data_IF_755063582519
#
_entry.id   IF_755063582519
#
_cell.length_a   1.000
_cell.length_b   1.000
_cell.length_c   1.000
_cell.angle_alpha   90.00
_cell.angle_beta   90.00
_cell.angle_gamma   90.00
#
_symmetry.space_group_name_H-M   'P 1'
#
loop_
_entity.id
_entity.type
_entity.pdbx_description
1 polymer ?
#
# COMPACT_ATOMS: atom_id res chain seq x y z
N UNK A 1 -22.35 -16.94 -7.94
CA UNK A 1 -23.16 -16.23 -7.18
C UNK A 1 -22.76 -14.71 -7.27
N UNK A 2 -24.04 -13.67 -7.24
CA UNK A 2 -23.40 -12.93 -7.66
C UNK A 2 -23.50 -11.75 -6.13
N UNK A 3 -22.86 -11.28 -5.57
CA UNK A 3 -23.17 -10.17 -5.07
C UNK A 3 -23.40 -8.95 -5.80
N UNK A 4 -24.86 -8.80 -5.70
CA UNK A 4 -25.87 -7.66 -6.63
C UNK A 4 -25.68 -6.79 -5.33
N UNK A 5 -25.43 -5.19 -5.85
CA UNK A 5 -24.85 -4.33 -5.24
C UNK A 5 -24.04 -3.68 -5.16
N UNK A 6 -23.07 -2.83 -5.82
CA UNK A 6 -21.75 -2.54 -5.89
C UNK A 6 -21.72 -1.46 -4.66
N UNK A 7 -21.61 -1.94 -3.42
CA UNK A 7 -21.35 -1.09 -2.36
C UNK A 7 -20.21 -1.49 -1.26
N UNK A 8 -19.37 -0.76 -0.81
CA UNK A 8 -18.00 -1.64 -0.13
C UNK A 8 -18.90 -1.63 0.98
N UNK A 9 -17.79 -2.20 2.59
CA UNK A 9 -18.53 -2.37 3.01
C UNK A 9 -17.97 -0.88 3.93
N UNK A 10 -17.06 -0.32 4.07
CA UNK A 10 -16.42 0.77 4.58
C UNK A 10 -15.69 1.46 3.69
N UNK A 11 -15.70 2.71 2.64
CA UNK A 11 -14.95 3.92 2.66
C UNK A 11 -14.15 4.64 3.74
N UNK A 12 -12.99 4.93 3.58
CA UNK A 12 -11.91 5.94 3.93
C UNK A 12 -11.98 7.00 2.83
N UNK A 13 -12.10 8.17 4.38
CA UNK A 13 -11.93 9.64 3.67
C UNK A 13 -10.83 10.39 4.44
N UNK A 14 -9.81 11.23 3.78
CA UNK A 14 -9.43 12.38 4.44
C UNK A 14 -9.91 13.31 4.59
N UNK A 15 -10.60 14.61 4.88
CA UNK A 15 -11.88 15.47 4.46
C UNK A 15 -12.61 14.87 3.69
N UNK A 16 -12.58 15.31 2.43
CA UNK A 16 -13.35 14.96 0.96
C UNK A 16 -13.19 13.89 0.14
N UNK A 17 -11.65 13.81 0.52
CA UNK A 17 -10.70 12.79 -0.90
C UNK A 17 -10.70 11.23 -0.41
N UNK A 18 -11.32 10.48 -1.06
CA UNK A 18 -11.92 9.15 -0.86
C UNK A 18 -9.89 8.39 -1.32
N UNK A 19 -9.86 8.01 0.41
CA UNK A 19 -8.37 7.53 -0.28
C UNK A 19 -8.49 5.61 0.30
N UNK A 20 -9.67 4.87 0.14
CA UNK A 20 -9.46 3.49 0.26
C UNK A 20 -10.67 3.17 0.69
N UNK A 21 -11.03 1.70 0.59
CA UNK A 21 -11.99 0.94 0.77
C UNK A 21 -11.63 -0.60 1.61
N UNK A 22 -12.76 -0.56 2.78
CA UNK A 22 -12.42 -2.01 3.76
C UNK A 22 -13.08 -2.70 3.26
N UNK A 23 -13.04 -3.89 3.05
CA UNK A 23 -13.95 -5.16 2.69
C UNK A 23 -14.06 -5.91 4.22
N UNK A 24 -14.57 -6.34 4.47
CA UNK A 24 -15.16 -6.67 5.91
C UNK A 24 -15.65 -8.58 5.70
N UNK A 25 -15.15 -9.29 6.34
CA UNK A 25 -15.74 -10.62 6.50
C UNK A 25 -16.19 -11.13 7.73
N UNK A 26 -17.06 -11.92 8.48
CA UNK A 26 -17.20 -12.21 9.47
C UNK A 26 -16.07 -13.31 9.98
N UNK A 27 -16.15 -12.90 11.67
CA UNK A 27 -14.88 -13.65 12.37
C UNK A 27 -14.37 -15.02 11.92
N UNK A 28 -15.87 -15.81 12.01
CA UNK A 28 -15.46 -17.17 11.17
C UNK A 28 -14.73 -17.45 10.26
N UNK A 29 -14.80 -16.90 9.23
CA UNK A 29 -14.24 -17.12 7.76
C UNK A 29 -13.12 -16.64 7.69
N UNK A 30 -11.74 -16.50 6.40
CA UNK A 30 -10.52 -16.62 6.19
C UNK A 30 -10.20 -14.97 5.83
N UNK A 31 -9.66 -13.98 5.59
CA UNK A 31 -9.23 -12.98 4.54
C UNK A 31 -8.77 -13.67 3.26
N UNK A 32 -8.07 -13.87 2.87
CA UNK A 32 -7.57 -14.63 1.73
C UNK A 32 -8.31 -14.90 0.65
N UNK A 33 -7.83 -13.51 -0.49
CA UNK A 33 -9.06 -14.00 -1.37
C UNK A 33 -9.98 -12.50 -1.12
N UNK A 34 -9.96 -12.26 -0.22
CA UNK A 34 -11.37 -11.21 -0.04
C UNK A 34 -10.88 -9.80 -0.71
N UNK A 35 -9.31 -10.04 -1.01
CA UNK A 35 -8.62 -8.70 -1.71
C UNK A 35 -9.26 -8.73 -2.63
N UNK A 36 -9.54 -9.19 -3.86
CA UNK A 36 -10.05 -9.31 -5.22
C UNK A 36 -11.30 -8.59 -5.39
N UNK A 37 -12.10 -8.63 -3.75
CA UNK A 37 -13.30 -7.78 -3.74
C UNK A 37 -13.10 -6.36 -3.88
N UNK A 38 -11.98 -6.21 -3.25
CA UNK A 38 -12.01 -4.77 -2.79
C UNK A 38 -11.07 -4.44 -3.91
N UNK A 39 -10.66 -5.10 -5.22
CA UNK A 39 -9.65 -4.72 -6.30
C UNK A 39 -11.10 -4.73 -7.25
N UNK A 40 -11.96 -5.12 -7.36
CA UNK A 40 -13.42 -5.26 -8.17
C UNK A 40 -13.88 -3.78 -7.70
N UNK A 41 -14.26 -3.33 -6.30
CA UNK A 41 -14.42 -2.32 -6.16
C UNK A 41 -13.99 -1.21 -6.55
N UNK A 42 -12.47 -0.91 -6.17
CA UNK A 42 -11.68 -0.07 -6.56
C UNK A 42 -11.97 0.25 -8.39
N UNK A 43 -11.98 -0.07 -9.00
CA UNK A 43 -12.28 -0.07 -10.04
C UNK A 43 -13.88 0.35 -11.10
N UNK A 44 -14.72 -0.18 -9.93
CA UNK A 44 -15.63 0.48 -9.85
C UNK A 44 -16.62 1.13 -9.39
N UNK A 45 -15.87 2.34 -9.04
CA UNK A 45 -16.43 3.95 -8.32
C UNK A 45 -17.28 4.21 -9.26
N UNK A 46 -18.13 4.61 -9.42
CA UNK A 46 -19.41 4.91 -9.94
C UNK A 46 -19.08 6.93 -10.42
N UNK A 47 -19.15 7.36 -11.45
CA UNK A 47 -18.90 8.56 -12.20
C UNK A 47 -20.06 9.26 -10.55
N UNK A 48 -20.84 9.11 -10.11
CA UNK A 48 -21.58 10.56 -9.31
C UNK A 48 -20.75 9.99 -8.05
N UNK A 49 -19.46 9.99 -7.96
CA UNK A 49 -18.59 9.74 -6.81
C UNK A 49 -17.59 10.28 -7.10
N UNK A 50 -17.33 10.56 -8.68
CA UNK A 50 -15.92 11.29 -8.79
C UNK A 50 -15.25 12.24 -8.48
N UNK A 51 -15.83 13.07 -8.27
CA UNK A 51 -15.45 14.52 -7.26
C UNK A 51 -15.13 14.20 -5.91
N UNK A 52 -15.00 13.21 -5.60
CA UNK A 52 -13.83 12.74 -4.28
C UNK A 52 -13.14 11.91 -4.72
N UNK A 53 -12.50 11.53 -5.82
CA UNK A 53 -11.32 10.64 -6.20
C UNK A 53 -10.66 11.28 -6.32
N UNK A 54 -8.92 11.60 -6.04
CA UNK A 54 -7.73 12.29 -5.87
C UNK A 54 -7.25 12.08 -6.91
N UNK A 55 -7.16 10.72 -8.29
CA UNK A 55 -6.11 10.56 -9.35
C UNK A 55 -6.85 8.90 -8.93
N UNK A 56 -6.08 8.32 -10.25
CA UNK A 56 -6.25 7.34 -11.26
C UNK A 56 -5.10 6.35 -11.11
N UNK A 57 -5.10 5.12 -10.45
CA UNK A 57 -3.53 4.84 -10.37
C UNK A 57 -3.57 3.28 -11.29
N UNK A 58 -3.39 3.41 -12.52
CA UNK A 58 -3.88 2.38 -13.42
C UNK A 58 -5.75 2.30 -13.97
N UNK A 59 -6.22 1.22 -13.55
CA UNK A 59 -7.59 1.37 -13.62
C UNK A 59 -8.30 1.57 -11.98
N UNK A 60 -7.70 1.77 -11.25
CA UNK A 60 -7.82 2.01 -9.87
C UNK A 60 -8.71 3.27 -9.52
N UNK A 61 -9.26 3.67 -8.71
CA UNK A 61 -9.56 5.30 -8.37
C UNK A 61 -9.43 5.81 -6.92
N UNK A 62 -8.85 4.46 -6.44
CA UNK A 62 -9.35 4.77 -4.72
C UNK A 62 -7.15 4.17 -4.27
N UNK A 63 -6.72 4.36 -3.66
CA UNK A 63 -5.45 4.03 -3.69
C UNK A 63 -4.86 3.13 -2.80
N UNK A 64 -5.50 2.73 -1.12
CA UNK A 64 -5.28 2.19 -0.25
C UNK A 64 -6.49 0.87 -0.27
N UNK A 65 -6.62 -0.11 -0.14
CA UNK A 65 -7.90 -1.20 0.29
C UNK A 65 -7.18 -2.08 1.07
N UNK A 66 -8.45 -2.21 1.86
CA UNK A 66 -7.85 -3.15 3.20
C UNK A 66 -9.02 -4.48 2.97
N UNK A 67 -8.40 -5.46 4.03
CA UNK A 67 -9.33 -6.79 4.35
C UNK A 67 -9.41 -7.51 5.10
N UNK A 68 -10.06 -7.54 5.86
CA UNK A 68 -10.21 -7.98 7.56
C UNK A 68 -11.08 -9.05 7.98
N UNK A 69 -11.04 -9.77 8.75
CA UNK A 69 -12.24 -10.47 9.69
C UNK A 69 -12.41 -10.45 10.73
N UNK A 70 -11.69 -9.35 11.64
CA UNK A 70 -11.66 -8.90 12.96
C UNK A 70 -10.55 -9.31 13.61
N UNK A 71 -10.05 -10.46 13.48
CA UNK A 71 -9.10 -11.53 14.22
C UNK A 71 -8.11 -10.64 14.51
N UNK A 72 -7.08 -10.11 15.56
CA UNK A 72 -5.91 -10.08 15.88
C UNK A 72 -4.83 -10.73 14.34
N UNK A 73 -3.38 -9.79 14.31
CA UNK A 73 -2.87 -10.94 13.54
C UNK A 73 -2.29 -11.91 14.12
N UNK A 74 -1.95 -12.72 13.77
CA UNK A 74 -1.19 -14.29 13.96
C UNK A 74 0.06 -14.42 12.81
N UNK A 75 1.02 -14.79 13.18
CA UNK A 75 2.03 -14.87 12.33
C UNK A 75 1.99 -16.68 11.71
N UNK A 76 1.56 -17.32 12.08
CA UNK A 76 1.30 -19.02 11.71
C UNK A 76 0.14 -18.62 10.85
N UNK A 77 -0.64 -17.99 10.89
CA UNK A 77 -1.70 -18.11 9.77
C UNK A 77 -2.25 -16.58 8.81
N UNK A 78 -1.29 -16.03 8.96
CA UNK A 78 -0.74 -14.61 8.28
C UNK A 78 -2.51 -14.20 7.27
N UNK A 79 -2.80 -15.20 6.33
CA UNK A 79 -3.44 -15.50 5.21
C UNK A 79 -5.28 -15.67 5.72
N UNK A 80 -5.08 -15.99 7.00
CA UNK A 80 -6.70 -16.23 8.00
C UNK A 80 -6.92 -15.21 8.61
N UNK A 81 -5.94 -14.12 9.18
CA UNK A 81 -6.09 -13.32 10.43
C UNK A 81 -5.23 -11.88 9.97
N UNK A 82 -5.50 -10.71 10.90
CA UNK A 82 -4.94 -9.70 10.64
C UNK A 82 -6.04 -8.76 9.72
N UNK A 83 -5.00 -7.89 9.09
CA UNK A 83 -5.87 -6.57 8.24
C UNK A 83 -4.78 -6.97 7.12
N UNK A 84 -5.31 -7.23 6.05
CA UNK A 84 -4.30 -7.31 4.96
C UNK A 84 -4.62 -5.88 3.96
N UNK A 85 -3.59 -5.29 3.37
CA UNK A 85 -3.38 -4.21 2.76
C UNK A 85 -2.79 -4.39 1.75
N UNK A 86 -3.64 -3.56 0.63
CA UNK A 86 -3.05 -3.26 -0.48
C UNK A 86 -2.50 -1.83 -1.34
N UNK A 87 -1.76 -1.49 -1.35
CA UNK A 87 -1.55 0.21 -2.01
C UNK A 87 -1.32 -0.24 -3.45
N UNK A 88 -2.32 0.55 -4.44
CA UNK A 88 -2.71 0.54 -5.45
C UNK A 88 -2.34 1.37 -6.03
N UNK A 89 -1.28 2.17 -5.70
CA UNK A 89 -0.40 3.26 -6.64
C UNK A 89 0.42 2.91 -7.95
N UNK A 90 1.09 1.57 -7.12
CA UNK A 90 2.08 1.29 -7.83
C UNK A 90 1.92 -0.81 -8.01
N UNK A 91 1.48 -0.72 -9.86
CA UNK A 91 0.98 -1.98 -10.02
C UNK A 91 2.31 -3.61 -9.15
N UNK A 92 3.53 -2.96 -9.00
CA UNK A 92 4.39 -3.93 -8.55
C UNK A 92 4.09 -4.36 -7.08
N UNK A 93 3.72 -3.15 -6.16
CA UNK A 93 2.98 -3.59 -4.95
C UNK A 93 2.13 -5.05 -4.53
N UNK A 94 2.70 -5.74 -3.68
CA UNK A 94 1.58 -6.85 -3.08
C UNK A 94 0.99 -6.94 -2.13
N UNK A 95 0.13 -7.57 -2.30
CA UNK A 95 -0.89 -7.63 -0.52
C UNK A 95 0.48 -8.07 0.72
N UNK A 96 0.11 -7.27 1.31
CA UNK A 96 0.82 -7.61 2.48
C UNK A 96 -0.17 -7.41 3.89
N UNK A 97 -0.09 -8.24 5.11
CA UNK A 97 -0.92 -8.48 6.38
C UNK A 97 0.05 -8.01 7.42
N UNK A 98 -0.87 -6.71 8.19
CA UNK A 98 -0.66 -5.50 9.00
C UNK A 98 -0.97 -6.41 10.53
N UNK A 99 0.14 -5.95 11.11
CA UNK A 99 -0.09 -6.28 12.77
C UNK A 99 -1.05 -5.39 13.71
N UNK A 100 -1.57 -4.08 12.92
CA UNK A 100 -2.87 -3.44 13.18
C UNK A 100 -2.80 -2.74 12.22
N UNK A 101 -3.92 -1.35 12.24
CA UNK A 101 -4.63 -0.28 11.29
C UNK A 101 -3.46 0.29 11.10
N UNK A 102 -3.04 1.12 9.86
CA UNK A 102 -2.19 2.46 9.84
C UNK A 102 -2.79 3.50 10.08
N UNK A 103 -2.38 4.31 10.82
CA UNK A 103 -2.76 5.37 11.56
C UNK A 103 -2.81 6.86 10.48
N UNK A 104 -3.83 7.40 10.68
CA UNK A 104 -4.13 8.73 10.15
C UNK A 104 -3.04 9.57 8.92
N UNK A 105 -2.09 9.63 9.81
CA UNK A 105 -0.53 10.22 9.55
C UNK A 105 -0.26 9.31 8.74
N UNK A 106 -0.32 8.13 8.91
CA UNK A 106 0.65 7.32 8.48
C UNK A 106 -0.13 7.31 6.26
N UNK A 107 -0.94 7.14 6.56
CA UNK A 107 -2.30 7.33 5.42
C UNK A 107 -1.57 8.50 4.43
N UNK A 108 -1.76 9.38 5.37
CA UNK A 108 -1.33 10.94 4.38
C UNK A 108 -0.07 11.37 4.02
N UNK A 109 0.75 10.73 4.92
CA UNK A 109 2.34 10.32 4.80
C UNK A 109 2.44 9.96 3.08
N UNK A 110 2.09 8.10 3.16
CA UNK A 110 2.06 7.81 2.07
C UNK A 110 1.01 8.46 1.10
N UNK A 111 0.38 8.70 1.04
CA UNK A 111 -0.19 9.88 -0.23
C UNK A 111 0.29 10.76 -0.78
N UNK A 112 1.20 11.52 -0.03
CA UNK A 112 2.37 12.45 0.01
C UNK A 112 3.76 11.73 -0.64
N UNK A 113 4.12 10.61 -0.45
CA UNK A 113 5.32 10.18 -0.94
C UNK A 113 4.90 9.90 -2.30
N UNK A 114 6.09 10.87 -2.70
CA UNK A 114 6.29 10.86 -4.52
C UNK A 114 7.52 10.14 -4.49
N UNK A 115 7.17 8.67 -4.90
CA UNK A 115 8.56 7.66 -5.30
C UNK A 115 9.35 7.90 -6.68
N UNK A 116 8.88 8.70 -7.65
CA UNK A 116 9.88 8.99 -8.49
C UNK A 116 10.94 9.83 -7.72
N UNK A 117 9.85 10.96 -7.30
CA UNK A 117 10.52 12.11 -7.18
C UNK A 117 12.09 11.47 -5.73
N UNK A 118 11.43 10.48 -4.90
CA UNK A 118 12.19 9.91 -3.51
C UNK A 118 13.54 9.43 -4.53
N UNK A 119 13.12 8.57 -5.62
CA UNK A 119 13.88 7.47 -6.39
C UNK A 119 15.11 8.27 -6.81
N UNK A 120 14.83 9.84 -7.40
CA UNK A 120 15.72 10.62 -8.02
C UNK A 120 16.38 11.27 -7.08
N UNK A 121 15.87 11.72 -5.86
CA UNK A 121 16.32 12.36 -4.93
C UNK A 121 17.45 11.36 -4.30
N UNK A 122 17.33 9.93 -3.91
CA UNK A 122 18.43 8.96 -3.95
C UNK A 122 19.08 8.63 -5.09
N UNK A 123 19.00 8.80 -6.27
CA UNK A 123 20.10 8.77 -7.44
C UNK A 123 21.07 9.80 -7.47
N UNK A 124 20.30 11.13 -7.42
CA UNK A 124 21.55 12.22 -6.64
C UNK A 124 21.88 12.28 -5.43
N UNK A 125 22.05 11.57 -4.42
CA UNK A 125 22.34 11.00 -3.16
C UNK A 125 24.08 10.76 -3.43
N UNK A 126 25.03 11.47 -3.28
CA UNK A 126 26.29 11.27 -3.03
C UNK A 126 26.63 10.16 -2.44
N UNK A 127 26.96 8.70 -2.38
CA UNK A 127 27.46 8.26 -1.45
C UNK A 127 28.37 7.92 -0.68
N UNK A 128 29.36 9.46 -0.83
CA UNK A 128 30.76 10.06 -0.24
C UNK A 128 30.21 9.48 1.63
N UNK A 129 28.85 10.37 1.87
CA UNK A 129 28.61 10.36 3.29
C UNK A 129 28.43 8.47 4.30
N UNK A 130 28.34 7.76 3.57
CA UNK A 130 28.22 6.26 3.55
C UNK A 130 29.27 5.46 3.75
N UNK A 131 30.48 6.32 3.36
CA UNK A 131 32.01 5.81 3.46
C UNK A 131 32.69 6.77 4.32
N UNK A 132 32.25 8.03 4.33
CA UNK A 132 32.82 8.64 5.95
C UNK A 132 32.54 8.11 6.95
N UNK A 133 33.84 8.32 7.53
CA UNK A 133 34.16 7.49 9.27
C UNK A 133 33.14 8.39 10.16
N UNK A 134 32.57 9.68 10.03
CA UNK A 134 31.79 9.85 11.10
C UNK A 134 30.47 9.76 10.72
N UNK A 135 30.28 8.86 9.74
CA UNK A 135 28.72 8.34 9.26
C UNK A 135 28.63 6.61 9.41
N UNK A 136 28.93 6.17 8.68
CA UNK A 136 28.27 4.66 8.70
C UNK A 136 29.81 3.77 8.25
N UNK A 137 30.60 4.79 7.79
CA UNK A 137 32.37 4.06 7.41
C UNK A 137 32.27 2.96 6.19
N UNK A 138 30.92 2.65 5.48
CA UNK A 138 31.24 1.36 4.39
C UNK A 138 31.76 1.31 3.97
N UNK A 139 32.78 -0.06 3.25
CA UNK A 139 33.79 -0.07 2.61
C UNK A 139 33.28 -0.42 1.20
N UNK A 140 34.24 -0.06 0.28
CA UNK A 140 33.91 0.43 -1.20
C UNK A 140 33.15 -0.72 -1.66
N UNK A 141 33.42 -2.15 -1.21
CA UNK A 141 32.45 -3.41 -2.02
C UNK A 141 30.93 -3.17 -1.07
N UNK A 142 30.99 -2.65 0.05
CA UNK A 142 29.81 -2.57 0.58
C UNK A 142 28.47 -1.61 0.16
N UNK A 143 29.22 -0.46 -0.47
CA UNK A 143 28.70 0.20 -1.07
C UNK A 143 28.05 -0.01 -2.24
N UNK A 144 29.00 -0.49 -3.35
CA UNK A 144 28.65 -1.27 -4.60
C UNK A 144 27.78 -2.05 -4.62
N UNK A 145 27.60 -3.14 -3.26
CA UNK A 145 26.46 -4.52 -3.13
C UNK A 145 25.27 -3.26 -2.80
N UNK A 146 25.26 -2.24 -2.40
CA UNK A 146 24.03 -1.48 -2.08
C UNK A 146 23.70 -0.84 -3.53
N UNK A 147 24.26 -0.48 -4.28
CA UNK A 147 23.90 0.53 -5.56
C UNK A 147 23.40 -0.64 -6.09
N UNK A 148 24.05 -1.72 -6.64
CA UNK A 148 23.47 -3.37 -7.20
C UNK A 148 22.17 -3.13 -6.85
N UNK A 149 21.80 -3.26 -6.10
CA UNK A 149 20.25 -3.82 -4.73
C UNK A 149 19.58 -2.58 -5.27
N UNK A 150 19.95 -1.44 -5.11
CA UNK A 150 19.21 0.17 -5.43
C UNK A 150 18.70 -0.02 -7.08
N UNK A 151 19.33 -0.26 -8.05
CA UNK A 151 19.18 -0.47 -9.24
C UNK A 151 18.34 -1.24 -9.80
N UNK A 152 18.69 -2.26 -9.15
CA UNK A 152 17.44 -4.05 -9.69
C UNK A 152 15.97 -3.24 -8.95
N UNK A 153 15.68 -2.48 -7.44
CA UNK A 153 14.69 -1.99 -7.04
C UNK A 153 14.08 -1.26 -8.33
N UNK A 154 14.58 0.03 -8.29
CA UNK A 154 14.17 1.15 -9.55
C UNK A 154 14.30 0.38 -10.83
N UNK A 155 14.70 -0.59 -11.25
CA UNK A 155 14.34 -0.84 -12.74
C UNK A 155 12.52 -1.90 -12.71
#
# INVERSE_FOLDING_TARGET
>A
MEKGNGKVDYALFIGEKLVGFVEAKKYSKDVAGTMIEAKNYAVGVKEEHENYVISKWNDYKVPFLFATNGRKYVKEIEDKSGVHFLDCRNARNNDKVLQGWYSLEKLEAMLEENIEEANKSLDELRFEFLQSENCIGLRGYQVEAIKAVEKVIAE
#
